data_IF_732309166147
#
_entry.id   IF_732309166147
#
_cell.length_a   1.000
_cell.length_b   1.000
_cell.length_c   1.000
_cell.angle_alpha   90.00
_cell.angle_beta   90.00
_cell.angle_gamma   90.00
#
_symmetry.space_group_name_H-M   'P 1'
#
loop_
_entity.id
_entity.type
_entity.pdbx_description
1 polymer ?
#
# COMPACT_ATOMS: atom_id res chain seq x y z
N UNK A 1 -23.02 -64.40 28.65
CA UNK A 1 -22.94 -62.99 27.41
C UNK A 1 -21.55 -62.82 27.54
N UNK A 2 -21.08 -63.37 26.49
CA UNK A 2 -20.03 -63.08 25.64
C UNK A 2 -20.10 -61.86 24.97
N UNK A 3 -19.45 -60.86 25.18
CA UNK A 3 -19.76 -59.65 23.43
C UNK A 3 -18.48 -59.18 23.69
N UNK A 4 -17.05 -59.91 22.97
CA UNK A 4 -15.94 -59.36 22.19
C UNK A 4 -16.50 -57.99 21.49
N UNK A 5 -15.60 -57.20 21.31
CA UNK A 5 -15.47 -56.04 20.29
C UNK A 5 -14.15 -55.05 20.60
N UNK A 6 -13.42 -56.04 19.65
CA UNK A 6 -12.17 -55.10 19.11
C UNK A 6 -12.60 -54.75 18.72
N UNK A 7 -12.80 -53.36 18.06
CA UNK A 7 -12.72 -52.61 17.38
C UNK A 7 -11.34 -51.87 17.04
N UNK A 8 -10.68 -52.41 16.53
CA UNK A 8 -9.48 -51.75 15.12
C UNK A 8 -8.89 -50.21 15.01
N UNK A 9 -7.80 -50.22 15.54
CA UNK A 9 -7.02 -48.61 15.53
C UNK A 9 -6.73 -48.72 14.04
N UNK A 10 -7.61 -47.72 13.30
CA UNK A 10 -7.51 -47.37 12.47
C UNK A 10 -6.04 -45.88 11.83
N UNK A 11 -4.45 -46.67 11.83
CA UNK A 11 -4.06 -45.68 11.93
C UNK A 11 -4.40 -45.17 10.77
N UNK A 12 -5.42 -43.39 10.44
CA UNK A 12 -4.65 -42.90 8.94
C UNK A 12 -3.41 -42.53 8.81
N UNK A 13 -2.53 -43.34 8.41
CA UNK A 13 -1.26 -42.40 7.55
C UNK A 13 -2.14 -41.67 6.95
N UNK A 14 -1.89 -40.20 6.92
CA UNK A 14 -2.19 -39.10 6.79
C UNK A 14 -0.83 -38.95 5.87
N UNK A 15 -0.26 -39.59 4.36
CA UNK A 15 0.45 -39.07 3.71
C UNK A 15 -0.15 -37.35 3.57
N UNK A 16 0.83 -36.73 4.01
CA UNK A 16 1.08 -34.94 3.82
C UNK A 16 1.46 -34.90 2.51
N UNK A 17 0.20 -34.36 1.62
CA UNK A 17 0.68 -34.23 -0.19
C UNK A 17 1.32 -32.95 0.48
N UNK A 18 2.94 -33.14 -0.36
CA UNK A 18 4.09 -32.52 -0.51
C UNK A 18 3.89 -31.62 -1.53
N UNK A 19 2.99 -30.62 -1.84
CA UNK A 19 2.65 -29.78 -2.95
C UNK A 19 3.01 -28.29 -2.49
N UNK A 20 3.47 -28.38 -1.34
CA UNK A 20 4.58 -26.75 -0.92
C UNK A 20 5.87 -27.18 -1.19
N UNK A 21 6.31 -26.34 -2.49
CA UNK A 21 7.74 -26.14 -2.75
C UNK A 21 8.44 -26.05 -1.36
N UNK A 22 9.59 -26.82 -1.05
CA UNK A 22 9.87 -27.36 0.10
C UNK A 22 10.53 -25.85 0.91
N UNK A 23 10.50 -26.42 2.66
CA UNK A 23 11.04 -24.85 3.09
C UNK A 23 11.89 -24.07 2.25
N UNK A 24 13.24 -24.78 1.44
CA UNK A 24 14.05 -24.08 0.75
C UNK A 24 13.51 -23.23 0.04
N UNK A 25 12.14 -23.38 -0.40
CA UNK A 25 11.77 -22.44 -1.74
C UNK A 25 11.60 -21.18 -1.02
N UNK A 26 11.36 -20.75 0.41
CA UNK A 26 10.84 -19.99 0.91
C UNK A 26 11.90 -18.62 0.81
N UNK A 27 13.87 -19.32 0.70
CA UNK A 27 14.76 -18.58 0.44
C UNK A 27 15.11 -18.00 -0.35
N UNK A 28 14.23 -18.33 -1.75
CA UNK A 28 14.39 -17.70 -3.44
C UNK A 28 12.88 -16.98 -3.03
N UNK A 29 12.37 -16.49 -2.68
CA UNK A 29 11.16 -15.20 -2.46
C UNK A 29 11.65 -14.09 -2.43
N UNK A 30 11.24 -13.25 -3.07
CA UNK A 30 11.70 -11.52 -2.86
C UNK A 30 11.30 -11.15 -1.53
N UNK A 31 12.28 -10.44 -0.84
CA UNK A 31 12.12 -10.29 0.56
C UNK A 31 10.08 -9.36 0.98
N UNK A 32 10.40 -8.55 -0.21
CA UNK A 32 8.63 -7.78 -0.28
C UNK A 32 7.47 -8.60 -0.86
N UNK A 33 7.61 -10.25 -0.51
CA UNK A 33 6.98 -11.36 -1.03
C UNK A 33 6.29 -12.12 0.02
N UNK A 34 7.59 -12.08 0.90
CA UNK A 34 7.40 -13.00 1.91
C UNK A 34 6.14 -13.13 2.77
N UNK A 35 5.64 -13.90 3.65
CA UNK A 35 4.92 -13.78 4.78
C UNK A 35 5.50 -14.65 5.25
N UNK A 36 4.15 -14.36 6.61
CA UNK A 36 5.12 -15.20 7.76
C UNK A 36 5.45 -16.63 7.90
N UNK A 37 4.38 -17.64 7.22
CA UNK A 37 4.71 -19.33 6.58
C UNK A 37 5.66 -18.98 6.25
N UNK A 38 6.44 -18.24 5.14
CA UNK A 38 7.85 -18.24 4.70
C UNK A 38 9.19 -18.24 5.97
N UNK A 39 8.75 -17.04 6.44
CA UNK A 39 9.55 -17.17 7.69
C UNK A 39 9.35 -18.34 8.68
N UNK A 40 8.77 -18.60 8.69
CA UNK A 40 8.42 -19.81 9.56
C UNK A 40 9.23 -21.44 8.64
N UNK A 41 9.17 -21.15 7.73
CA UNK A 41 9.93 -22.54 6.55
C UNK A 41 11.29 -22.09 6.68
N UNK A 42 11.78 -20.46 6.57
CA UNK A 42 12.89 -20.61 6.79
C UNK A 42 13.94 -20.84 8.28
N UNK A 43 13.20 -20.37 9.42
CA UNK A 43 13.67 -20.87 10.43
C UNK A 43 13.35 -22.46 10.86
N UNK A 44 13.05 -23.16 9.96
CA UNK A 44 13.10 -24.72 10.32
C UNK A 44 14.74 -24.91 9.96
N UNK A 45 14.98 -24.58 8.40
CA UNK A 45 15.71 -24.94 7.98
C UNK A 45 16.89 -24.39 8.42
N UNK A 46 17.25 -22.78 9.11
CA UNK A 46 18.23 -22.71 9.51
C UNK A 46 18.26 -23.34 10.91
N UNK A 47 17.18 -23.52 11.69
CA UNK A 47 17.03 -24.17 12.86
C UNK A 47 17.96 -25.67 12.93
N UNK A 48 17.47 -26.42 11.81
CA UNK A 48 18.16 -27.88 11.34
C UNK A 48 19.68 -27.32 11.07
N UNK A 49 20.10 -26.48 10.57
CA UNK A 49 21.69 -26.41 10.44
C UNK A 49 22.24 -25.95 11.50
N UNK A 50 21.43 -24.96 11.92
CA UNK A 50 22.40 -24.45 13.31
C UNK A 50 22.48 -25.96 14.22
N UNK A 51 21.70 -27.04 14.43
CA UNK A 51 21.74 -27.66 15.13
C UNK A 51 22.55 -28.82 14.14
N UNK A 52 22.55 -28.99 13.27
CA UNK A 52 23.87 -29.83 12.92
C UNK A 52 25.34 -29.08 13.01
N UNK A 53 25.67 -28.38 12.91
CA UNK A 53 26.69 -27.20 13.34
C UNK A 53 27.05 -27.48 14.84
N UNK A 54 26.40 -27.31 16.07
CA UNK A 54 26.00 -27.75 17.16
C UNK A 54 26.37 -29.19 17.43
N UNK A 55 26.22 -29.88 16.68
CA UNK A 55 26.18 -31.47 17.08
C UNK A 55 27.79 -32.12 17.35
N UNK A 56 28.62 -31.14 17.44
CA UNK A 56 30.11 -31.44 17.83
C UNK A 56 30.65 -31.35 18.98
N UNK A 57 31.48 -32.35 19.07
CA UNK A 57 32.03 -32.43 20.71
C UNK A 57 32.73 -31.21 21.75
N UNK A 58 31.97 -29.89 21.18
CA UNK A 58 32.78 -28.59 21.64
C UNK A 58 31.74 -28.13 20.83
N UNK A 59 30.28 -27.92 21.40
CA UNK A 59 29.03 -26.58 20.81
C UNK A 59 29.45 -25.43 22.00
N UNK A 60 30.05 -24.76 20.95
CA UNK A 60 30.90 -23.32 21.31
C UNK A 60 30.38 -22.45 21.71
N UNK A 61 30.64 -21.90 22.89
CA UNK A 61 29.52 -20.66 23.53
C UNK A 61 29.12 -19.44 22.85
N UNK A 62 30.23 -19.44 22.02
CA UNK A 62 30.10 -18.62 20.33
C UNK A 62 28.54 -19.22 19.59
N UNK A 63 28.10 -20.11 19.38
CA UNK A 63 27.58 -20.72 18.69
C UNK A 63 26.19 -20.73 19.15
N UNK A 64 26.15 -20.80 20.50
CA UNK A 64 24.51 -20.63 20.88
C UNK A 64 24.48 -19.49 21.22
N UNK A 65 25.58 -18.09 21.47
CA UNK A 65 25.00 -16.44 20.83
C UNK A 65 24.62 -16.70 19.83
N UNK A 66 25.18 -17.02 18.70
CA UNK A 66 24.67 -16.73 17.36
C UNK A 66 22.96 -17.45 17.28
N UNK A 67 23.13 -18.38 17.55
CA UNK A 67 22.02 -19.45 17.48
C UNK A 67 20.44 -18.07 18.18
N UNK A 68 20.56 -17.57 19.42
CA UNK A 68 19.65 -16.46 20.42
C UNK A 68 20.31 -15.20 19.06
N UNK A 69 21.04 -14.87 18.65
CA UNK A 69 21.13 -13.50 18.00
C UNK A 69 20.42 -13.71 16.28
N UNK A 70 20.39 -15.20 15.91
CA UNK A 70 19.65 -15.52 14.73
C UNK A 70 18.24 -15.39 14.92
N UNK A 71 17.70 -16.43 16.11
CA UNK A 71 16.34 -16.38 16.36
C UNK A 71 15.74 -15.27 16.52
N UNK A 72 16.21 -14.18 17.31
CA UNK A 72 16.02 -12.53 17.44
C UNK A 72 15.87 -11.92 15.66
N UNK A 73 16.69 -12.35 15.17
CA UNK A 73 16.23 -11.57 13.34
C UNK A 73 15.30 -12.26 12.54
N UNK A 74 15.38 -13.50 13.45
CA UNK A 74 14.05 -14.04 12.60
C UNK A 74 12.63 -13.53 13.08
N UNK A 75 12.37 -13.85 14.76
CA UNK A 75 11.56 -13.01 15.35
C UNK A 75 11.50 -11.30 14.83
N UNK A 76 12.67 -10.34 14.16
CA UNK A 76 12.01 -8.91 14.12
C UNK A 76 11.61 -9.23 12.64
N UNK A 77 12.29 -10.26 11.76
CA UNK A 77 12.01 -10.59 10.29
C UNK A 77 10.47 -10.82 10.40
N UNK A 78 9.82 -11.93 11.06
CA UNK A 78 8.52 -12.15 11.17
C UNK A 78 7.66 -10.80 11.51
N UNK A 79 7.79 -9.95 12.42
CA UNK A 79 7.34 -8.99 13.06
C UNK A 79 6.49 -8.07 12.00
N UNK A 80 7.80 -7.27 10.93
CA UNK A 80 7.92 -7.07 9.79
C UNK A 80 7.24 -7.25 9.11
N UNK A 81 7.15 -8.63 8.62
CA UNK A 81 6.33 -9.37 7.23
C UNK A 81 4.91 -9.16 7.94
N UNK A 82 4.75 -9.49 9.04
CA UNK A 82 3.05 -9.35 9.59
C UNK A 82 2.43 -8.32 9.58
N UNK A 83 3.00 -7.08 9.54
CA UNK A 83 3.17 -5.88 10.40
C UNK A 83 2.98 -4.98 9.00
N UNK A 84 3.85 -5.29 7.85
CA UNK A 84 3.68 -4.87 6.79
C UNK A 84 2.41 -5.38 5.49
N UNK A 85 1.90 -6.59 5.80
CA UNK A 85 0.70 -7.13 5.51
C UNK A 85 -0.33 -6.31 5.97
N UNK A 86 -0.40 -6.25 7.61
CA UNK A 86 -1.48 -5.40 7.87
C UNK A 86 -1.68 -4.57 7.94
N UNK A 87 -0.53 -3.59 7.13
CA UNK A 87 -0.51 -2.62 6.85
C UNK A 87 -1.38 -2.30 5.46
N UNK A 88 -0.98 -2.46 4.67
CA UNK A 88 -1.20 -2.90 3.53
C UNK A 88 -2.58 -3.13 3.39
N UNK A 89 -3.33 -4.39 3.83
CA UNK A 89 -4.56 -4.47 3.72
C UNK A 89 -5.54 -3.34 4.53
N UNK A 90 -4.96 -2.99 5.94
CA UNK A 90 -5.49 -1.43 6.42
C UNK A 90 -5.94 -0.30 5.07
N UNK A 91 -4.74 -0.10 4.84
CA UNK A 91 -4.39 1.28 3.29
C UNK A 91 -5.65 0.39 1.78
N UNK A 92 -5.10 -0.70 1.89
CA UNK A 92 -6.32 -1.27 1.00
C UNK A 92 -8.16 -0.91 1.50
N UNK A 93 -8.32 -1.34 2.41
CA UNK A 93 -9.98 -0.88 2.94
C UNK A 93 -9.80 0.26 2.88
N UNK A 94 -8.84 0.95 3.27
CA UNK A 94 -9.16 2.25 3.24
C UNK A 94 -9.34 3.16 2.17
N UNK A 95 -8.66 3.05 1.02
CA UNK A 95 -8.60 2.87 -0.33
C UNK A 95 -9.98 2.84 -0.85
N UNK A 96 -10.36 1.60 -1.07
CA UNK A 96 -11.82 0.94 -1.10
C UNK A 96 -12.88 1.78 -0.49
N UNK A 97 -13.02 1.74 0.62
CA UNK A 97 -14.12 2.71 1.33
C UNK A 97 -14.20 4.56 0.43
N UNK A 98 -12.72 5.28 0.40
CA UNK A 98 -12.69 6.34 0.21
C UNK A 98 -13.27 6.46 -1.51
N UNK A 99 -12.61 5.36 -2.24
CA UNK A 99 -13.53 5.09 -4.12
C UNK A 99 -14.74 4.73 -4.21
N UNK A 100 -15.54 4.18 -3.01
CA UNK A 100 -17.09 4.13 -2.61
C UNK A 100 -17.33 5.51 -2.14
N UNK A 101 -17.19 6.31 -1.47
CA UNK A 101 -17.35 7.63 -1.43
C UNK A 101 -17.03 8.46 -2.30
N UNK A 102 -15.81 8.48 -2.87
CA UNK A 102 -15.98 9.17 -4.06
C UNK A 102 -17.17 9.00 -4.90
N UNK A 103 -17.23 7.69 -5.66
CA UNK A 103 -18.02 7.09 -6.81
C UNK A 103 -19.34 7.35 -5.80
N UNK A 104 -19.87 7.37 -4.62
CA UNK A 104 -21.20 7.98 -4.44
C UNK A 104 -21.35 9.41 -4.37
N UNK A 105 -20.21 10.55 -3.97
CA UNK A 105 -20.14 11.51 -4.63
C UNK A 105 -20.23 12.10 -5.82
N UNK A 106 -19.66 11.39 -6.88
CA UNK A 106 -19.87 11.40 -8.35
C UNK A 106 -21.04 10.62 -8.93
N UNK A 107 -21.54 9.75 -7.96
CA UNK A 107 -23.28 9.29 -8.49
C UNK A 107 -24.39 10.16 -8.02
N UNK A 108 -24.00 10.77 -6.93
CA UNK A 108 -24.66 12.16 -6.85
C UNK A 108 -24.59 13.47 -7.82
N UNK A 109 -23.69 13.18 -8.23
CA UNK A 109 -23.63 14.05 -9.50
C UNK A 109 -22.96 13.51 -10.82
N UNK A 110 -24.01 12.54 -11.10
CA UNK A 110 -23.55 11.86 -12.41
C UNK A 110 -24.93 11.96 -13.18
N UNK A 111 -24.59 12.23 -14.68
CA UNK A 111 -25.40 12.52 -15.71
C UNK A 111 -26.30 12.09 -16.28
N UNK A 112 -27.58 12.25 -15.10
CA UNK A 112 -29.20 12.12 -15.83
C UNK A 112 -29.96 12.94 -15.31
N UNK A 113 -29.43 13.46 -14.28
CA UNK A 113 -30.24 14.52 -13.91
C UNK A 113 -29.65 15.44 -13.28
N UNK A 114 -28.98 16.20 -14.03
CA UNK A 114 -28.72 18.06 -13.75
C UNK A 114 -29.33 18.39 -12.84
N UNK A 115 -29.41 18.81 -11.37
CA UNK A 115 -30.65 19.59 -11.26
C UNK A 115 -30.64 20.64 -12.59
N UNK A 116 -31.28 21.15 -13.45
CA UNK A 116 -31.58 22.24 -13.44
C UNK A 116 -32.08 23.10 -12.56
N UNK A 117 -31.07 23.58 -11.57
CA UNK A 117 -31.50 24.42 -10.85
C UNK A 117 -32.22 25.72 -11.33
N UNK A 118 -33.54 25.38 -11.45
CA UNK A 118 -34.01 26.38 -12.03
C UNK A 118 -33.97 27.76 -11.20
N UNK A 119 -32.84 28.56 -11.64
CA UNK A 119 -32.54 29.60 -10.67
C UNK A 119 -33.27 30.77 -11.18
N UNK A 120 -34.44 30.69 -11.78
CA UNK A 120 -35.22 31.85 -11.86
C UNK A 120 -35.03 32.03 -13.59
N UNK A 121 -36.07 32.93 -14.11
CA UNK A 121 -36.23 33.14 -15.70
C UNK A 121 -34.83 33.56 -16.15
N UNK A 122 -33.67 34.43 -15.25
CA UNK A 122 -32.69 34.49 -15.77
C UNK A 122 -31.41 34.52 -15.24
N UNK A 123 -31.21 33.17 -14.96
CA UNK A 123 -30.02 32.32 -14.39
C UNK A 123 -29.76 30.86 -15.48
N UNK A 124 -28.52 31.14 -16.28
CA UNK A 124 -28.19 30.31 -17.23
C UNK A 124 -28.09 28.82 -16.29
N UNK A 125 -28.53 27.84 -17.06
CA UNK A 125 -28.25 26.71 -16.77
C UNK A 125 -26.76 26.03 -17.17
N UNK A 126 -25.85 26.19 -15.78
CA UNK A 126 -24.70 26.15 -15.65
C UNK A 126 -23.98 24.69 -15.56
N UNK A 127 -23.89 24.21 -17.11
CA UNK A 127 -23.12 22.65 -17.29
C UNK A 127 -21.79 23.05 -16.63
N UNK A 128 -21.52 22.13 -15.75
CA UNK A 128 -20.63 21.88 -14.98
C UNK A 128 -19.16 21.33 -16.06
N UNK A 129 -19.51 20.63 -17.24
CA UNK A 129 -18.39 20.13 -18.40
C UNK A 129 -17.99 20.75 -18.97
N UNK A 130 -18.63 22.10 -19.26
CA UNK A 130 -18.00 23.37 -20.07
C UNK A 130 -17.47 23.55 -20.25
N UNK A 131 -15.80 23.30 -21.20
CA UNK A 131 -14.93 23.94 -21.27
C UNK A 131 -14.83 25.12 -21.47
N UNK A 132 -15.90 26.16 -21.76
CA UNK A 132 -15.93 27.25 -21.49
C UNK A 132 -16.97 27.91 -21.02
N UNK A 133 -17.03 27.37 -19.64
CA UNK A 133 -17.18 27.72 -18.43
C UNK A 133 -16.73 28.75 -18.13
N UNK A 134 -17.55 30.12 -17.42
CA UNK A 134 -16.55 30.87 -17.02
C UNK A 134 -16.47 30.13 -15.48
N UNK A 135 -14.90 29.82 -15.39
CA UNK A 135 -14.11 29.77 -14.20
C UNK A 135 -13.90 30.82 -13.21
N UNK A 136 -13.48 32.15 -13.48
CA UNK A 136 -13.76 33.51 -12.63
C UNK A 136 -14.20 34.02 -12.06
N UNK A 137 -14.50 34.65 -11.35
CA UNK A 137 -15.25 35.30 -10.57
C UNK A 137 -14.82 37.23 -12.01
N UNK A 138 -15.49 37.96 -11.86
CA UNK A 138 -15.00 39.40 -12.22
C UNK A 138 -14.08 39.89 -11.15
N UNK A 139 -14.27 39.85 -9.89
CA UNK A 139 -12.81 40.10 -9.16
C UNK A 139 -11.97 39.51 -9.34
N UNK A 140 -11.54 38.37 -9.65
CA UNK A 140 -10.67 37.82 -10.24
C UNK A 140 -10.05 38.18 -10.97
N UNK A 141 -10.48 38.16 -11.95
CA UNK A 141 -10.22 39.31 -13.57
C UNK A 141 -9.62 40.09 -13.28
N UNK A 142 -9.91 41.21 -12.56
CA UNK A 142 -9.91 42.68 -12.10
C UNK A 142 -8.50 42.01 -11.72
N UNK A 143 -8.22 41.37 -10.59
CA UNK A 143 -7.11 41.66 -10.04
C UNK A 143 -5.89 41.34 -10.82
N UNK A 144 -5.98 39.64 -11.90
CA UNK A 144 -4.98 39.17 -12.77
C UNK A 144 -4.45 40.81 -13.65
N UNK A 145 -5.66 40.70 -14.30
CA UNK A 145 -5.55 42.58 -14.78
C UNK A 145 -4.68 43.66 -14.66
N UNK A 146 -4.95 43.77 -13.11
CA UNK A 146 -4.31 44.94 -12.79
C UNK A 146 -2.76 44.31 -12.47
N UNK A 147 -2.27 43.11 -11.53
CA UNK A 147 -1.58 42.33 -11.69
C UNK A 147 -0.48 42.20 -13.06
N UNK A 148 -1.24 42.42 -14.48
CA UNK A 148 -0.30 42.14 -15.59
C UNK A 148 -0.04 43.63 -15.95
N UNK A 149 -0.93 44.39 -15.90
CA UNK A 149 -0.51 46.51 -16.01
C UNK A 149 0.58 46.62 -14.89
N UNK A 150 0.60 46.23 -13.77
CA UNK A 150 1.66 46.53 -13.03
C UNK A 150 3.33 46.14 -13.53
N UNK A 151 3.28 44.73 -13.66
CA UNK A 151 4.34 44.29 -14.32
C UNK A 151 4.48 45.06 -15.59
N UNK A 152 3.59 45.33 -16.35
CA UNK A 152 4.12 45.64 -17.51
C UNK A 152 4.55 46.83 -17.49
N UNK A 153 4.37 48.02 -16.88
CA UNK A 153 4.58 49.00 -16.74
C UNK A 153 6.42 49.19 -15.62
N UNK A 154 6.32 48.03 -14.93
CA UNK A 154 7.84 48.03 -14.13
C UNK A 154 8.58 47.18 -15.48
N UNK A 155 8.39 46.24 -16.48
CA UNK A 155 9.52 45.92 -17.69
C UNK A 155 9.23 47.23 -18.62
N UNK A 156 8.34 47.68 -18.64
CA UNK A 156 8.99 48.99 -19.06
C UNK A 156 10.04 49.95 -18.79
N UNK A 157 9.97 50.36 -17.93
CA UNK A 157 10.32 50.74 -17.10
C UNK A 157 12.49 50.85 -17.21
N UNK A 158 12.09 49.53 -16.48
CA UNK A 158 13.62 48.55 -16.87
C UNK A 158 14.06 48.47 -18.22
N UNK A 159 13.47 48.47 -19.08
CA UNK A 159 13.49 48.37 -20.92
C UNK A 159 14.50 49.80 -21.35
N UNK A 160 13.42 50.54 -20.46
CA UNK A 160 14.45 52.42 -20.56
C UNK A 160 15.41 52.18 -19.97
N UNK A 161 15.46 51.97 -18.92
CA UNK A 161 17.21 52.22 -18.21
C UNK A 161 18.32 51.34 -18.93
N UNK A 162 17.70 49.66 -19.73
CA UNK A 162 18.35 49.31 -20.34
C UNK A 162 18.85 49.83 -21.36
N UNK A 163 18.26 50.15 -22.29
CA UNK A 163 18.23 51.30 -23.29
C UNK A 163 19.23 52.31 -23.11
N UNK A 164 19.52 53.17 -22.08
CA UNK A 164 20.49 54.15 -21.43
C UNK A 164 21.74 53.61 -21.69
N UNK A 165 21.91 52.35 -21.15
CA UNK A 165 23.62 51.32 -21.02
C UNK A 165 23.91 50.87 -22.33
N UNK A 166 23.03 51.17 -23.61
CA UNK A 166 23.63 51.07 -25.09
C UNK A 166 24.49 52.09 -25.76
#
# INVERSE_FOLDING_TARGET
MQHGRQEEEEEEDEEEEDEGGGAESALEKSPFQLTAEDVYDISSVVGRDLLQLSAGPRASAAAARLQFSIVRVLEMLEALVSGGSLAEERLRLERDRLRMEVEALRGEGAPGSAPQLNLGPDKMVIDLTDPNRPRFTLQELREVLQERNQLKAQLLVVQEELQCYK
#
